data_IF_620806613588
#
_entry.id   IF_620806613588
#
_cell.length_a   1.000
_cell.length_b   1.000
_cell.length_c   1.000
_cell.angle_alpha   90.00
_cell.angle_beta   90.00
_cell.angle_gamma   90.00
#
_symmetry.space_group_name_H-M   'P 1'
#
loop_
_entity.id
_entity.type
_entity.pdbx_description
1 polymer ?
#
# COMPACT_ATOMS: atom_id res chain seq x y z
N UNK A 1 1.33 61.05 -23.43
CA UNK A 1 1.49 59.87 -24.09
C UNK A 1 1.73 58.81 -23.32
N UNK A 2 2.22 59.18 -21.87
CA UNK A 2 3.06 57.68 -21.08
C UNK A 2 2.41 56.75 -20.29
N UNK A 3 1.38 57.15 -20.28
CA UNK A 3 0.43 56.41 -19.15
C UNK A 3 -0.22 54.94 -19.60
N UNK A 4 -0.04 54.56 -20.90
CA UNK A 4 -0.96 53.46 -20.97
C UNK A 4 -0.28 52.22 -21.46
N UNK A 5 0.95 52.32 -21.24
CA UNK A 5 1.71 51.38 -22.14
C UNK A 5 2.79 50.45 -20.48
N UNK A 6 2.41 51.09 -19.55
CA UNK A 6 2.91 50.54 -17.74
C UNK A 6 2.23 50.06 -17.76
N UNK A 7 0.66 49.74 -17.63
CA UNK A 7 -0.30 48.72 -17.15
C UNK A 7 -0.09 47.40 -17.83
N UNK A 8 -0.14 47.12 -19.07
CA UNK A 8 -0.37 46.24 -20.04
C UNK A 8 0.75 45.10 -19.32
N UNK A 9 2.08 45.96 -19.09
CA UNK A 9 3.50 44.88 -18.61
C UNK A 9 2.82 44.33 -16.95
N UNK A 10 2.62 44.99 -15.95
CA UNK A 10 1.85 44.38 -14.92
C UNK A 10 1.06 43.55 -14.80
N UNK A 11 -0.37 43.24 -15.66
CA UNK A 11 -0.90 42.13 -15.82
C UNK A 11 -0.40 40.97 -16.25
N UNK A 12 0.99 40.76 -17.33
CA UNK A 12 1.53 39.93 -17.96
C UNK A 12 2.28 39.37 -17.16
N UNK A 13 2.65 39.88 -15.98
CA UNK A 13 3.57 39.27 -14.62
C UNK A 13 2.45 38.57 -13.79
N UNK A 14 1.29 38.73 -13.49
CA UNK A 14 0.76 37.97 -12.34
C UNK A 14 -0.28 36.75 -13.00
N UNK A 15 -0.16 36.61 -14.47
CA UNK A 15 -0.53 34.85 -14.77
C UNK A 15 0.78 34.06 -14.73
N UNK A 16 1.96 34.22 -14.88
CA UNK A 16 2.93 33.24 -14.99
C UNK A 16 2.94 32.92 -12.87
N UNK A 17 2.28 33.22 -12.19
CA UNK A 17 2.69 32.53 -11.10
C UNK A 17 1.37 31.70 -10.82
N UNK A 18 0.44 31.48 -11.69
CA UNK A 18 -0.69 30.69 -11.01
C UNK A 18 -0.64 28.99 -11.62
N UNK A 19 0.57 28.93 -11.98
CA UNK A 19 0.76 27.50 -13.13
C UNK A 19 1.82 26.85 -12.17
N UNK A 20 2.27 26.52 -10.97
CA UNK A 20 2.87 26.24 -9.96
C UNK A 20 1.76 25.44 -8.97
N UNK A 21 0.67 25.06 -9.36
CA UNK A 21 -0.08 24.28 -8.61
C UNK A 21 -0.11 22.58 -9.19
N UNK A 22 1.05 21.73 -8.75
CA UNK A 22 0.75 20.59 -8.99
C UNK A 22 2.36 19.71 -8.67
N UNK A 23 2.73 20.20 -8.43
CA UNK A 23 3.80 18.85 -7.29
C UNK A 23 2.78 17.98 -7.16
N UNK A 24 2.41 17.00 -7.75
CA UNK A 24 2.11 15.69 -7.16
C UNK A 24 3.14 15.38 -6.02
N UNK A 25 2.11 15.39 -5.07
CA UNK A 25 2.83 14.89 -3.39
C UNK A 25 3.71 13.55 -3.99
N UNK A 26 4.77 13.51 -3.72
CA UNK A 26 5.75 12.28 -4.05
C UNK A 26 5.65 11.59 -2.74
N UNK A 27 4.67 11.63 -1.78
CA UNK A 27 4.19 10.96 -1.13
C UNK A 27 3.54 8.96 -1.28
N UNK A 28 4.04 8.40 -0.28
CA UNK A 28 3.25 7.28 -0.77
C UNK A 28 2.04 7.31 -0.60
N UNK A 29 0.99 6.23 -1.36
CA UNK A 29 -0.19 6.61 -1.95
C UNK A 29 -0.88 5.79 -0.73
N UNK A 30 -0.48 5.53 0.08
CA UNK A 30 -1.21 4.27 0.92
C UNK A 30 -0.47 4.53 2.46
N UNK A 31 -1.25 4.41 3.72
CA UNK A 31 -0.95 3.93 4.88
C UNK A 31 -0.94 2.55 5.32
N UNK A 32 0.01 1.30 5.72
CA UNK A 32 -0.05 0.31 6.28
C UNK A 32 -0.71 0.72 7.82
N UNK A 33 -1.55 0.52 8.63
CA UNK A 33 -2.20 0.43 9.25
C UNK A 33 -1.82 -0.22 10.74
N UNK A 34 -2.12 -1.78 9.97
CA UNK A 34 -1.55 -2.38 10.99
C UNK A 34 -1.55 -3.61 10.31
N UNK A 35 -0.65 -4.46 10.59
CA UNK A 35 -0.49 -5.85 9.71
C UNK A 35 -0.26 -7.51 11.36
N UNK A 36 -0.61 -8.18 10.57
CA UNK A 36 -1.02 -9.37 11.76
C UNK A 36 -1.31 -11.05 10.89
N UNK A 37 -0.38 -11.54 11.58
CA UNK A 37 -1.51 -12.96 11.40
C UNK A 37 -2.14 -14.03 12.35
N UNK A 38 -3.37 -14.74 11.89
CA UNK A 38 -3.76 -15.35 12.75
C UNK A 38 -3.96 -16.65 12.18
N UNK A 39 -3.90 -17.66 12.96
CA UNK A 39 -3.69 -19.11 12.83
C UNK A 39 -5.05 -19.53 13.24
N UNK A 40 -5.08 -20.46 12.36
CA UNK A 40 -6.56 -21.19 12.71
C UNK A 40 -7.88 -21.26 11.42
N UNK A 41 -8.77 -21.82 11.33
CA UNK A 41 -9.54 -21.88 10.06
C UNK A 41 -10.51 -20.35 10.63
N UNK A 42 -10.31 -19.75 9.36
CA UNK A 42 -11.94 -18.86 9.13
C UNK A 42 -12.84 -19.64 8.25
N UNK A 43 -14.13 -19.22 8.55
CA UNK A 43 -15.06 -19.55 7.62
C UNK A 43 -15.16 -18.85 6.29
N UNK A 44 -14.49 -19.73 5.49
CA UNK A 44 -14.71 -19.47 3.72
C UNK A 44 -13.74 -18.31 3.22
N UNK A 45 -12.17 -17.94 4.42
CA UNK A 45 -11.15 -17.32 4.40
C UNK A 45 -10.22 -18.14 3.69
N UNK A 46 -9.48 -18.36 5.02
CA UNK A 46 -8.57 -19.65 5.26
C UNK A 46 -8.73 -20.47 5.88
N UNK A 47 -7.69 -21.70 5.50
CA UNK A 47 -8.16 -22.76 6.89
C UNK A 47 -6.81 -22.90 7.51
N UNK A 48 -5.82 -22.35 7.49
CA UNK A 48 -4.81 -22.90 8.43
C UNK A 48 -4.67 -21.21 9.09
N UNK A 49 -3.83 -20.27 7.96
CA UNK A 49 -3.40 -18.96 8.77
C UNK A 49 -3.94 -18.03 7.31
N UNK A 50 -4.05 -16.69 7.88
CA UNK A 50 -4.50 -15.81 7.09
C UNK A 50 -3.70 -14.52 7.89
N UNK A 51 -2.95 -13.48 6.97
CA UNK A 51 -2.52 -12.31 6.95
C UNK A 51 -3.60 -11.42 7.06
N UNK A 52 -3.71 -10.57 8.05
CA UNK A 52 -4.43 -9.28 8.27
C UNK A 52 -3.68 -8.18 8.50
N UNK A 53 -4.39 -7.35 6.89
CA UNK A 53 -3.59 -6.32 6.57
C UNK A 53 -4.19 -5.00 6.20
N UNK A 54 -4.67 -3.87 7.06
CA UNK A 54 -5.41 -2.67 7.52
C UNK A 54 -4.66 -1.70 6.24
N UNK A 55 -5.31 -1.38 5.63
CA UNK A 55 -5.17 -0.34 4.24
C UNK A 55 -5.72 1.35 3.98
N UNK A 56 -5.14 1.60 4.47
CA UNK A 56 -5.57 3.32 4.32
C UNK A 56 -5.26 3.71 2.72
N UNK A 57 -6.28 4.00 2.24
CA UNK A 57 -5.92 4.98 1.06
C UNK A 57 -5.86 6.56 1.35
N UNK A 58 -4.37 6.79 0.95
CA UNK A 58 -4.09 8.28 1.17
C UNK A 58 -4.13 9.10 -0.20
N UNK A 59 -5.10 8.89 -0.94
CA UNK A 59 -4.96 9.68 -2.24
C UNK A 59 -6.66 9.54 -2.59
N UNK A 60 -7.15 10.79 -3.26
CA UNK A 60 -8.41 11.27 -3.81
C UNK A 60 -8.67 10.71 -4.81
N UNK A 61 -8.83 8.72 -5.32
CA UNK A 61 -8.90 8.49 -5.76
C UNK A 61 -9.63 6.95 -5.03
N UNK A 62 -10.52 6.51 -5.63
CA UNK A 62 -10.44 5.17 -5.10
C UNK A 62 -9.66 3.83 -5.75
N UNK A 63 -9.12 3.35 -4.91
CA UNK A 63 -8.51 1.92 -5.11
C UNK A 63 -9.24 0.71 -5.34
N UNK A 64 -9.27 -0.15 -6.80
CA UNK A 64 -10.05 -0.91 -6.96
C UNK A 64 -9.62 -2.27 -7.02
N UNK A 65 -7.93 -2.13 -6.56
CA UNK A 65 -7.23 -3.53 -6.46
C UNK A 65 -5.92 -3.17 -6.28
N UNK A 66 -5.21 -4.47 -5.27
CA UNK A 66 -3.82 -4.03 -5.28
C UNK A 66 -2.85 -5.17 -5.03
N UNK A 67 -1.69 -5.19 -5.49
CA UNK A 67 -0.60 -6.22 -5.25
C UNK A 67 0.17 -6.23 -4.03
N UNK A 68 0.38 -6.70 -2.66
CA UNK A 68 0.97 -6.85 -1.72
C UNK A 68 2.02 -7.36 -2.00
N UNK A 69 3.28 -7.41 -1.33
CA UNK A 69 4.25 -7.88 -0.81
C UNK A 69 4.86 -7.67 0.80
N UNK A 70 5.23 -8.84 1.02
CA UNK A 70 5.68 -9.13 2.67
C UNK A 70 6.46 -10.13 2.95
N UNK A 71 7.42 -10.56 4.04
CA UNK A 71 8.04 -11.75 4.61
C UNK A 71 7.44 -12.09 5.35
N UNK A 72 7.61 -13.53 5.76
CA UNK A 72 7.11 -13.80 6.95
C UNK A 72 8.12 -14.61 7.45
N UNK A 73 8.00 -14.59 9.32
CA UNK A 73 9.35 -15.23 10.07
C UNK A 73 8.23 -15.98 11.18
N UNK A 74 8.96 -17.04 11.51
CA UNK A 74 8.29 -18.20 12.55
C UNK A 74 8.61 -16.68 14.40
N UNK A 75 8.65 -17.41 15.29
CA UNK A 75 8.54 -17.10 16.46
C UNK A 75 10.60 -16.86 16.91
N UNK A 76 11.19 -18.00 16.48
CA UNK A 76 12.43 -17.51 16.64
C UNK A 76 13.12 -16.69 15.20
N UNK A 77 12.07 -16.02 14.55
CA UNK A 77 12.84 -15.33 13.29
C UNK A 77 13.68 -15.60 12.46
N UNK A 78 13.07 -17.12 12.17
CA UNK A 78 14.01 -17.71 11.06
C UNK A 78 12.51 -18.04 9.69
N UNK A 79 13.35 -18.09 8.48
CA UNK A 79 12.15 -18.32 7.83
C UNK A 79 11.29 -19.68 7.88
N UNK A 80 9.70 -19.53 8.10
CA UNK A 80 9.28 -21.12 8.36
C UNK A 80 9.03 -21.74 6.92
N UNK A 81 9.19 -21.65 6.05
CA UNK A 81 9.17 -22.41 4.78
C UNK A 81 11.00 -23.02 4.00
N UNK A 82 10.68 -24.13 3.60
CA UNK A 82 11.61 -24.64 2.82
C UNK A 82 12.09 -24.04 1.52
N UNK A 83 11.51 -23.14 1.19
CA UNK A 83 11.72 -22.19 -0.08
C UNK A 83 11.50 -20.74 0.44
N UNK A 84 11.28 -20.01 -0.55
CA UNK A 84 11.22 -18.55 -0.19
C UNK A 84 10.25 -17.76 1.06
N UNK A 85 10.31 -17.20 2.20
CA UNK A 85 9.71 -16.55 3.11
C UNK A 85 8.37 -15.21 2.47
N UNK A 86 8.90 -15.29 1.42
CA UNK A 86 8.44 -14.08 0.20
C UNK A 86 6.98 -14.33 0.16
N UNK A 87 5.90 -13.37 0.59
CA UNK A 87 4.62 -13.67 0.06
C UNK A 87 4.18 -12.82 -1.22
N UNK A 88 3.87 -12.96 -2.23
CA UNK A 88 3.16 -11.41 -2.89
C UNK A 88 1.54 -12.09 -3.92
N UNK A 89 0.87 -11.39 -3.16
CA UNK A 89 -0.73 -11.50 -3.38
C UNK A 89 -1.45 -10.32 -3.93
N UNK A 90 -2.05 -10.45 -5.01
CA UNK A 90 -3.19 -9.43 -5.76
C UNK A 90 -4.72 -9.80 -4.84
N UNK A 91 -5.24 -8.67 -4.35
CA UNK A 91 -6.12 -8.43 -3.62
C UNK A 91 -7.29 -7.20 -4.82
N UNK A 92 -8.65 -7.52 -4.66
CA UNK A 92 -9.47 -7.10 -5.55
C UNK A 92 -10.17 -6.11 -4.07
N UNK A 93 -10.14 -5.14 -4.14
CA UNK A 93 -10.63 -4.41 -2.90
C UNK A 93 -10.90 -2.63 -3.37
N UNK A 94 -12.34 -2.33 -2.93
CA UNK A 94 -13.08 -1.39 -3.14
C UNK A 94 -12.39 -0.30 -1.83
N UNK A 95 -11.60 0.86 -1.98
CA UNK A 95 -10.79 1.84 -0.66
C UNK A 95 -10.96 2.80 -1.33
N UNK A 96 -12.12 3.44 -0.79
CA UNK A 96 -12.85 5.10 -1.55
C UNK A 96 -11.30 5.73 -0.68
N UNK A 97 -11.25 7.53 -1.25
CA UNK A 97 -10.32 8.28 -0.64
C UNK A 97 -10.62 8.13 0.84
N UNK A 98 -9.60 8.31 1.56
CA UNK A 98 -9.06 8.61 2.61
C UNK A 98 -9.79 8.07 3.91
N UNK A 99 -10.23 6.60 3.46
CA UNK A 99 -10.58 5.20 4.15
C UNK A 99 -9.71 4.47 4.38
N UNK A 100 -10.02 3.43 5.40
CA UNK A 100 -9.03 2.20 5.65
C UNK A 100 -9.65 0.95 5.33
N UNK A 101 -9.20 -0.13 5.09
CA UNK A 101 -10.07 -1.46 4.83
C UNK A 101 -9.15 -2.78 5.35
N UNK A 102 -9.35 -3.96 6.27
CA UNK A 102 -8.83 -4.60 6.27
C UNK A 102 -9.00 -5.89 5.30
N UNK A 103 -7.43 -5.88 4.69
CA UNK A 103 -7.54 -7.25 3.46
C UNK A 103 -6.95 -8.46 4.02
N UNK A 104 -7.91 -9.61 3.86
CA UNK A 104 -7.40 -11.32 4.18
C UNK A 104 -6.39 -11.41 3.13
N UNK A 105 -4.71 -12.02 3.69
CA UNK A 105 -4.30 -12.94 2.56
C UNK A 105 -4.49 -14.54 3.18
N UNK A 106 -5.35 -14.98 2.43
CA UNK A 106 -5.12 -16.34 2.92
C UNK A 106 -3.39 -16.88 2.85
N UNK A 107 -2.64 -17.76 3.61
CA UNK A 107 -1.58 -18.02 3.49
C UNK A 107 -1.16 -19.91 3.69
N UNK A 108 -2.61 -20.78 3.22
CA UNK A 108 -3.23 -21.80 2.91
C UNK A 108 -2.50 -22.62 2.06
N UNK A 109 -1.62 -21.69 0.66
CA UNK A 109 -0.78 -22.44 -0.40
C UNK A 109 0.69 -22.46 0.08
N UNK A 110 0.51 -21.53 1.50
CA UNK A 110 1.97 -21.98 1.42
C UNK A 110 2.52 -22.85 2.72
N UNK A 111 1.25 -23.04 3.20
CA UNK A 111 1.75 -23.98 4.53
C UNK A 111 1.07 -25.86 4.60
N UNK A 112 1.76 -26.62 4.51
CA UNK A 112 1.84 -27.96 4.86
C UNK A 112 0.82 -28.18 5.78
N UNK A 113 0.69 -27.26 7.02
CA UNK A 113 0.33 -27.24 8.26
C UNK A 113 -0.28 -26.68 9.13
N UNK A 114 -0.92 -26.74 10.42
CA UNK A 114 -1.49 -25.83 11.23
C UNK A 114 0.18 -25.29 11.68
N UNK A 115 0.14 -23.66 12.00
CA UNK A 115 1.13 -23.17 12.54
C UNK A 115 0.91 -23.29 14.07
N UNK A 116 1.92 -23.47 14.76
CA UNK A 116 2.10 -23.32 16.26
C UNK A 116 1.92 -22.22 16.67
N UNK A 117 2.39 -21.00 16.34
CA UNK A 117 2.56 -19.96 16.55
C UNK A 117 2.30 -18.99 15.67
N UNK A 118 1.32 -17.93 15.83
CA UNK A 118 1.64 -16.58 14.81
C UNK A 118 2.94 -16.37 13.78
N UNK A 119 2.98 -16.62 12.66
CA UNK A 119 3.81 -15.46 11.48
C UNK A 119 4.09 -14.12 12.25
N UNK A 120 5.40 -13.72 11.76
CA UNK A 120 5.55 -12.05 12.23
C UNK A 120 5.51 -11.58 10.79
N UNK A 121 5.06 -10.73 10.32
CA UNK A 121 5.06 -10.20 9.11
C UNK A 121 6.59 -9.05 8.78
N UNK A 122 7.26 -9.04 7.95
CA UNK A 122 7.97 -8.13 7.96
C UNK A 122 7.90 -7.39 6.28
N UNK A 123 8.94 -6.49 6.06
CA UNK A 123 9.17 -5.70 4.86
C UNK A 123 7.60 -5.80 3.60
N UNK A 124 6.55 -5.50 4.76
CA UNK A 124 5.04 -5.19 3.65
C UNK A 124 5.37 -3.77 3.48
N UNK A 125 4.80 -3.84 2.12
CA UNK A 125 4.37 -2.90 1.25
C UNK A 125 3.78 -3.27 0.03
N UNK A 126 2.56 -2.55 -0.62
CA UNK A 126 2.25 -2.42 -1.79
C UNK A 126 3.46 -2.22 -3.41
N UNK A 127 3.24 -3.40 -4.19
CA UNK A 127 3.86 -2.99 -5.15
C UNK A 127 2.94 -2.49 -6.45
N UNK A 128 1.96 -2.94 -6.20
CA UNK A 128 1.04 -2.09 -7.34
C UNK A 128 -0.22 -1.34 -6.74
N UNK A 129 -0.85 -0.67 -7.08
CA UNK A 129 -2.15 -0.28 -7.08
C UNK A 129 -2.59 -0.01 -8.50
N UNK A 130 -4.04 -0.34 -8.35
CA UNK A 130 -5.09 -0.27 -9.60
C UNK A 130 -6.29 1.03 -8.66
N UNK A 131 -6.29 2.49 -9.67
CA UNK A 131 -7.47 2.83 -9.16
C UNK A 131 -9.00 2.48 -10.59
N UNK A 132 -10.09 2.87 -9.65
CA UNK A 132 -10.92 3.08 -10.77
C UNK A 132 -11.66 3.61 -11.78
N UNK A 133 -10.44 4.72 -11.51
CA UNK A 133 -10.27 5.25 -12.92
C UNK A 133 -9.32 5.09 -14.61
N UNK A 134 -9.01 3.63 -14.17
CA UNK A 134 -8.36 3.02 -14.75
C UNK A 134 -6.19 3.10 -14.36
N UNK A 135 -6.10 4.54 -13.73
CA UNK A 135 -4.65 5.08 -13.34
C UNK A 135 -3.98 3.89 -12.81
N UNK A 136 -2.72 3.92 -12.21
CA UNK A 136 -2.05 2.47 -12.00
C UNK A 136 -0.68 3.79 -11.32
N UNK A 137 -0.55 2.96 -9.97
CA UNK A 137 0.77 3.36 -9.09
C UNK A 137 1.71 2.05 -8.89
N UNK A 138 2.89 2.26 -8.94
CA UNK A 138 3.82 1.16 -8.64
C UNK A 138 5.02 1.53 -8.03
N UNK A 139 5.70 0.61 -6.75
CA UNK A 139 6.51 0.36 -6.06
C UNK A 139 7.15 -0.96 -6.67
N UNK A 140 7.75 -1.29 -7.07
CA UNK A 140 8.32 -2.99 -8.06
C UNK A 140 9.44 -3.49 -6.64
N UNK A 141 9.84 -2.46 -5.95
CA UNK A 141 11.43 -2.35 -5.10
C UNK A 141 11.19 -1.86 -3.93
N UNK A 142 10.22 -1.54 -3.04
CA UNK A 142 9.65 -1.28 -1.73
C UNK A 142 10.07 -0.39 -1.36
N UNK A 143 10.07 1.00 -2.30
CA UNK A 143 10.63 1.76 -1.07
C UNK A 143 9.97 2.58 -0.19
N UNK A 144 8.51 1.85 -0.13
CA UNK A 144 7.68 2.65 0.47
C UNK A 144 7.92 0.93 2.06
N UNK A 145 8.68 -0.01 1.61
CA UNK A 145 8.18 -0.98 2.54
C UNK A 145 8.98 -0.72 4.14
N UNK A 146 7.29 -1.47 5.10
CA UNK A 146 7.45 -0.79 6.49
C UNK A 146 7.91 -2.55 6.83
N UNK A 147 9.49 -1.69 7.73
CA UNK A 147 9.99 -2.88 8.25
C UNK A 147 9.69 -2.53 10.13
N UNK A 148 9.74 -3.58 10.47
CA UNK A 148 9.45 -3.84 12.44
C UNK A 148 10.74 -3.09 12.91
N UNK A 149 11.90 -2.55 12.31
CA UNK A 149 12.48 -2.00 12.99
C UNK A 149 12.62 -0.36 13.09
N UNK A 150 11.14 0.05 13.50
CA UNK A 150 10.76 1.33 13.74
C UNK A 150 9.77 1.79 15.14
N UNK A 151 10.74 1.30 16.27
CA UNK A 151 10.21 1.03 17.39
C UNK A 151 10.93 2.09 18.36
#
# INVERSE_FOLDING_TARGET
MAGKTMMCALCALLVCLAGCASLGSFGCPYLIAAAHVEVGSRDGIHDLAGAYVAVRNETEKTMCAFTVSFQLYDADGNNPFDGSNSVVAAQEAEIPPNTETVCVISLDSFLADLPDEPYTIDFLYLREIRYTDGSRWSDPFGMYARGEHEG
#
